data_IF_917210534308
#
_entry.id   IF_917210534308
#
_cell.length_a   1.000
_cell.length_b   1.000
_cell.length_c   1.000
_cell.angle_alpha   90.00
_cell.angle_beta   90.00
_cell.angle_gamma   90.00
#
_symmetry.space_group_name_H-M   'P 1'
#
loop_
_entity.id
_entity.type
_entity.pdbx_description
1 polymer ?
#
# COMPACT_ATOMS: atom_id res chain seq x y z
N UNK A 1 -22.84 12.17 16.16
CA UNK A 1 -21.43 12.35 16.60
C UNK A 1 -20.48 12.53 15.23
N UNK A 2 -20.24 14.28 14.86
CA UNK A 2 -19.05 13.97 13.33
C UNK A 2 -18.29 15.25 14.32
N UNK A 3 -16.69 14.96 13.71
CA UNK A 3 -15.74 15.48 13.97
C UNK A 3 -15.56 16.73 13.65
N UNK A 4 -15.86 17.86 14.53
CA UNK A 4 -16.12 19.39 13.88
C UNK A 4 -14.45 19.86 12.75
N UNK A 5 -13.76 19.50 13.70
CA UNK A 5 -12.16 19.78 12.93
C UNK A 5 -11.28 18.73 12.43
N UNK A 6 -12.04 17.49 11.68
CA UNK A 6 -11.64 16.16 10.92
C UNK A 6 -11.11 16.94 9.29
N UNK A 7 -9.91 17.10 9.48
CA UNK A 7 -9.33 17.55 8.10
C UNK A 7 -8.62 16.14 7.26
N UNK A 8 -9.24 15.62 6.04
CA UNK A 8 -9.19 14.21 5.43
C UNK A 8 -8.26 14.75 5.06
N UNK A 9 -7.22 13.27 4.63
CA UNK A 9 -6.00 13.40 3.75
C UNK A 9 -6.80 12.44 2.37
N UNK A 10 -6.00 13.29 0.88
CA UNK A 10 -6.52 12.70 0.15
C UNK A 10 -5.07 11.80 -0.55
N UNK A 11 -5.59 10.38 -0.95
CA UNK A 11 -4.73 10.06 -1.52
C UNK A 11 -4.93 8.71 -2.29
N UNK A 12 -4.43 8.22 -2.87
CA UNK A 12 -4.44 7.17 -3.82
C UNK A 12 -4.33 5.52 -2.79
N UNK A 13 -3.38 5.12 -2.24
CA UNK A 13 -2.97 4.28 -1.26
C UNK A 13 -3.88 4.23 -0.18
N UNK A 14 -5.13 3.30 0.34
CA UNK A 14 -5.76 2.93 1.02
C UNK A 14 -4.79 3.30 2.56
N UNK A 15 -3.83 2.51 3.00
CA UNK A 15 -3.18 2.86 4.07
C UNK A 15 -2.72 3.91 4.91
N UNK A 16 -1.63 4.67 3.28
CA UNK A 16 -1.27 6.12 3.55
C UNK A 16 -2.60 6.88 3.63
N UNK A 17 -3.67 6.54 2.77
CA UNK A 17 -4.70 7.69 3.36
C UNK A 17 -5.17 7.64 4.30
N UNK A 18 -5.71 6.27 5.38
CA UNK A 18 -6.27 6.62 6.82
C UNK A 18 -5.08 6.70 7.41
N UNK A 19 -3.67 6.38 7.35
CA UNK A 19 -2.83 7.36 8.38
C UNK A 19 -2.40 8.38 8.09
N UNK A 20 -2.41 8.69 6.73
CA UNK A 20 -2.17 10.71 6.74
C UNK A 20 -3.11 10.95 7.43
N UNK A 21 -4.93 11.16 7.66
CA UNK A 21 -5.61 11.47 7.81
C UNK A 21 -5.36 11.82 9.59
N UNK A 22 -5.30 10.87 10.32
CA UNK A 22 -4.77 10.29 11.88
C UNK A 22 -3.57 11.13 11.96
N UNK A 23 -2.70 11.70 11.25
CA UNK A 23 -1.15 12.58 11.04
C UNK A 23 -2.04 13.73 11.45
N UNK A 24 -3.03 14.48 10.07
CA UNK A 24 -3.42 15.56 10.08
C UNK A 24 -3.60 15.75 11.64
N UNK A 25 -4.62 15.51 12.13
CA UNK A 25 -5.72 15.01 13.39
C UNK A 25 -4.23 16.00 14.25
N UNK A 26 -2.88 15.68 14.50
CA UNK A 26 -1.97 16.09 15.26
C UNK A 26 -1.03 17.04 14.67
N UNK A 27 -1.64 17.72 13.58
CA UNK A 27 -1.09 18.84 12.73
C UNK A 27 0.69 18.23 11.86
N UNK A 28 0.36 16.89 12.10
CA UNK A 28 1.82 16.48 10.83
C UNK A 28 1.24 16.61 9.67
N UNK A 29 1.72 17.43 8.46
CA UNK A 29 1.62 17.21 7.26
C UNK A 29 2.18 16.93 6.69
N UNK A 30 2.32 15.93 5.41
CA UNK A 30 2.90 15.12 5.12
C UNK A 30 2.58 14.66 3.67
N UNK A 31 3.29 14.61 3.00
CA UNK A 31 2.60 14.35 1.31
C UNK A 31 2.83 12.91 1.11
N UNK A 32 2.00 12.47 0.76
CA UNK A 32 1.75 10.70 0.09
C UNK A 32 2.86 9.81 -0.35
N UNK A 33 3.60 10.64 -1.50
CA UNK A 33 4.90 10.22 -1.31
C UNK A 33 5.86 9.99 0.00
N UNK A 34 6.15 11.27 0.57
CA UNK A 34 6.41 11.00 1.76
C UNK A 34 5.84 10.11 3.00
N UNK A 35 4.49 9.73 2.70
CA UNK A 35 4.35 8.47 4.12
C UNK A 35 4.52 7.70 3.84
N UNK A 36 4.55 7.18 1.81
CA UNK A 36 4.78 5.92 1.11
C UNK A 36 6.05 5.41 2.17
N UNK A 37 6.80 6.61 1.56
CA UNK A 37 9.16 6.27 1.73
C UNK A 37 9.00 6.26 3.39
N UNK A 38 8.61 7.48 3.85
CA UNK A 38 8.95 7.27 5.72
C UNK A 38 8.09 5.86 6.23
N UNK A 39 7.37 5.48 5.67
CA UNK A 39 6.40 3.75 6.25
C UNK A 39 7.35 2.37 5.24
N UNK A 40 8.64 2.61 4.71
CA UNK A 40 9.83 2.12 3.92
C UNK A 40 8.54 1.06 3.21
N UNK A 41 7.83 1.76 2.25
CA UNK A 41 6.92 0.99 1.35
C UNK A 41 7.07 0.82 0.77
N UNK A 42 8.05 0.78 -0.16
CA UNK A 42 8.45 -0.28 -1.19
C UNK A 42 8.93 -1.44 -1.26
N UNK A 43 8.50 -2.51 -1.94
CA UNK A 43 8.95 -3.94 -1.87
C UNK A 43 8.42 -4.70 -2.86
N UNK A 44 8.52 -5.72 -3.31
CA UNK A 44 7.89 -6.68 -4.08
C UNK A 44 7.44 -8.55 -3.51
N UNK A 45 6.30 -8.39 -4.18
CA UNK A 45 6.09 -9.68 -3.99
C UNK A 45 5.38 -10.90 -5.25
N UNK A 46 5.60 -11.65 -5.36
CA UNK A 46 5.22 -12.87 -6.31
C UNK A 46 4.41 -13.92 -5.18
N UNK A 47 3.68 -14.35 -5.36
CA UNK A 47 3.01 -15.04 -4.39
C UNK A 47 1.22 -16.22 -5.27
N UNK A 48 1.61 -17.33 -5.63
CA UNK A 48 1.07 -18.62 -6.53
C UNK A 48 1.13 -19.86 -5.76
N UNK A 49 -0.62 -20.13 -4.64
CA UNK A 49 -0.45 -21.49 -4.29
C UNK A 49 -1.82 -21.87 -4.72
N UNK A 50 -2.01 -23.11 -4.59
CA UNK A 50 -2.54 -23.98 -5.32
C UNK A 50 -4.34 -23.60 -4.72
N UNK A 51 -4.53 -22.98 -3.65
CA UNK A 51 -5.98 -22.64 -3.65
C UNK A 51 -6.34 -21.03 -3.82
N UNK A 52 -5.42 -20.07 -4.97
CA UNK A 52 -5.85 -19.20 -5.50
C UNK A 52 -6.26 -19.47 -6.58
N UNK A 53 -7.18 -18.61 -7.49
CA UNK A 53 -7.44 -18.39 -8.42
C UNK A 53 -6.62 -18.23 -9.23
N UNK A 54 -5.96 -17.14 -9.16
CA UNK A 54 -4.77 -16.93 -9.96
C UNK A 54 -3.57 -16.43 -8.78
N UNK A 55 -1.91 -16.70 -9.40
CA UNK A 55 -1.06 -15.49 -8.86
C UNK A 55 -1.38 -13.99 -8.82
N UNK A 56 -0.67 -14.02 -7.25
CA UNK A 56 -0.47 -12.49 -7.04
C UNK A 56 0.75 -11.88 -6.87
N UNK A 57 0.81 -10.77 -7.64
CA UNK A 57 1.91 -9.74 -7.56
C UNK A 57 1.46 -8.52 -6.77
N UNK A 58 2.31 -8.02 -5.94
CA UNK A 58 2.37 -7.22 -4.48
C UNK A 58 3.26 -6.29 -4.79
N UNK A 59 3.31 -4.94 -4.65
CA UNK A 59 4.31 -4.01 -4.86
C UNK A 59 4.94 -3.12 -3.74
N UNK A 60 4.53 -3.53 -2.74
CA UNK A 60 4.77 -2.75 -1.17
C UNK A 60 4.89 -3.67 -0.04
N UNK A 61 5.37 -3.15 1.02
CA UNK A 61 5.66 -4.08 2.60
C UNK A 61 4.45 -5.17 2.41
N UNK A 62 4.20 -5.17 3.64
CA UNK A 62 3.23 -6.25 4.22
C UNK A 62 2.18 -5.28 4.56
N UNK A 63 0.64 -5.66 4.91
CA UNK A 63 -0.06 -5.10 5.30
C UNK A 63 0.09 -4.53 6.64
N UNK A 64 0.26 -3.36 7.55
CA UNK A 64 0.04 -2.55 9.06
C UNK A 64 1.48 -2.41 8.77
N UNK A 65 2.61 -2.71 8.32
CA UNK A 65 3.86 -2.26 8.48
C UNK A 65 4.05 -1.11 8.21
N UNK A 66 3.24 -0.64 7.12
CA UNK A 66 3.73 0.58 6.43
C UNK A 66 2.92 1.86 7.56
N UNK A 67 1.83 1.39 8.44
CA UNK A 67 1.59 2.62 9.38
C UNK A 67 2.91 2.24 10.48
N UNK A 68 2.75 1.08 11.05
CA UNK A 68 4.22 0.89 12.49
C UNK A 68 5.41 1.31 11.96
N UNK A 69 5.92 1.43 10.82
CA UNK A 69 7.37 2.18 10.56
C UNK A 69 6.96 3.53 10.08
N UNK A 70 5.69 4.07 9.43
CA UNK A 70 5.40 5.48 9.64
C UNK A 70 5.86 6.03 10.89
N UNK A 71 4.86 5.15 11.63
CA UNK A 71 4.92 5.68 13.25
C UNK A 71 6.57 5.67 14.30
N UNK A 72 7.40 4.35 13.88
CA UNK A 72 8.79 4.43 14.15
C UNK A 72 9.64 5.46 13.87
N UNK A 73 9.23 6.05 12.25
CA UNK A 73 10.37 6.70 11.85
C UNK A 73 10.03 8.33 12.31
N UNK A 74 8.34 8.29 12.76
CA UNK A 74 8.00 10.08 13.09
C UNK A 74 8.54 10.07 14.58
N UNK A 75 8.70 8.49 15.74
CA UNK A 75 8.85 8.71 17.08
C UNK A 75 7.13 9.00 17.75
N UNK A 76 6.24 8.40 17.02
CA UNK A 76 5.06 8.37 17.15
C UNK A 76 4.16 7.19 17.81
N UNK A 77 3.46 7.29 19.16
CA UNK A 77 3.27 5.86 19.45
C UNK A 77 1.74 5.31 18.67
N UNK A 78 2.06 4.09 17.87
CA UNK A 78 0.50 3.73 17.26
C UNK A 78 0.05 2.36 18.78
N UNK A 79 -1.43 2.98 18.55
CA UNK A 79 -2.42 1.89 19.93
C UNK A 79 -3.14 1.47 18.61
N UNK A 80 -2.81 -0.09 19.04
CA UNK A 80 -3.64 -0.78 17.91
C UNK A 80 -4.70 -1.88 18.64
N UNK A 81 -6.06 -2.06 18.55
CA UNK A 81 -6.54 -2.80 19.12
C UNK A 81 -7.38 -3.70 18.56
N UNK A 82 -7.31 -5.04 18.91
CA UNK A 82 -7.96 -6.10 18.05
C UNK A 82 -8.73 -6.63 18.94
N UNK A 83 -10.50 -7.45 18.48
CA UNK A 83 -10.86 -8.36 18.96
C UNK A 83 -11.78 -8.95 18.70
N UNK A 84 -12.60 -10.34 18.69
CA UNK A 84 -13.48 -11.20 17.98
C UNK A 84 -14.79 -10.93 18.28
N UNK A 85 -15.04 -9.89 19.47
CA UNK A 85 -16.27 -9.05 19.76
C UNK A 85 -16.59 -8.25 18.81
N UNK A 86 -17.91 -8.00 17.99
CA UNK A 86 -18.58 -6.73 17.45
C UNK A 86 -18.84 -6.10 18.34
N UNK A 87 -19.46 -6.28 19.59
CA UNK A 87 -19.38 -5.08 20.98
C UNK A 87 -18.24 -4.31 21.32
N UNK A 88 -17.66 -5.25 21.81
CA UNK A 88 -16.10 -4.35 22.04
C UNK A 88 -15.37 -3.60 21.05
N UNK A 89 -15.04 -4.21 19.49
CA UNK A 89 -14.61 -3.64 18.36
C UNK A 89 -15.24 -2.00 17.92
N UNK A 90 -16.70 -2.30 18.57
CA UNK A 90 -17.48 -0.77 17.86
C UNK A 90 -17.37 0.20 19.34
N UNK A 91 -17.41 -0.27 20.70
CA UNK A 91 -16.97 0.20 22.06
C UNK A 91 -15.60 1.21 21.39
N UNK A 92 -14.20 0.31 21.52
CA UNK A 92 -13.23 0.48 20.63
C UNK A 92 -12.80 1.50 20.08
N UNK A 93 -13.90 2.12 18.81
CA UNK A 93 -13.94 3.41 18.34
C UNK A 93 -14.83 4.12 18.36
N UNK A 94 -15.93 3.57 19.42
CA UNK A 94 -16.78 4.81 19.46
C UNK A 94 -16.22 5.49 20.64
N UNK A 95 -15.88 5.45 21.88
CA UNK A 95 -14.76 5.83 22.93
C UNK A 95 -13.71 6.76 22.13
N UNK A 96 -12.74 6.08 21.31
CA UNK A 96 -11.95 7.13 20.61
C UNK A 96 -12.81 8.54 19.66
N UNK A 97 -13.47 8.20 19.02
CA UNK A 97 -14.52 9.43 18.59
C UNK A 97 -15.09 10.39 19.46
N UNK A 98 -15.84 9.87 20.21
CA UNK A 98 -16.27 10.56 21.44
C UNK A 98 -15.16 11.37 22.17
N UNK A 99 -14.02 10.86 22.17
CA UNK A 99 -12.59 12.02 22.65
C UNK A 99 -12.38 12.66 21.66
N UNK A 100 -13.22 13.09 20.73
CA UNK A 100 -12.18 14.17 19.57
C UNK A 100 -11.78 13.06 18.64
N UNK A 101 -11.00 12.06 18.71
CA UNK A 101 -10.39 11.56 17.79
C UNK A 101 -10.31 10.61 16.63
N UNK A 102 -10.29 10.48 15.55
CA UNK A 102 -10.63 9.93 14.16
C UNK A 102 -9.32 8.50 14.35
N UNK A 103 -10.27 7.47 13.98
CA UNK A 103 -9.58 6.20 14.42
C UNK A 103 -9.36 5.56 12.75
N UNK A 104 -8.32 4.98 12.82
CA UNK A 104 -7.95 4.18 11.76
C UNK A 104 -8.63 2.96 11.61
N UNK A 105 -9.24 2.44 10.54
CA UNK A 105 -10.24 0.71 10.42
C UNK A 105 -9.07 0.34 8.92
N UNK A 106 -9.48 -1.49 9.72
CA UNK A 106 -8.93 -2.16 8.80
C UNK A 106 -9.81 -3.16 8.08
N UNK A 107 -10.52 -3.31 7.36
CA UNK A 107 -11.97 -3.36 6.37
C UNK A 107 -12.27 -4.38 5.67
N UNK A 108 -13.12 -4.89 5.36
CA UNK A 108 -13.29 -5.67 3.80
C UNK A 108 -14.15 -4.75 3.19
N UNK A 109 -13.31 -4.38 1.84
CA UNK A 109 -14.45 -3.40 1.33
C UNK A 109 -15.27 -4.15 0.59
N UNK A 110 -16.05 -5.09 0.28
CA UNK A 110 -16.90 -6.01 -0.03
C UNK A 110 -18.06 -5.75 0.61
N UNK A 111 -17.73 -5.00 2.07
CA UNK A 111 -19.23 -4.99 2.72
C UNK A 111 -19.50 -3.62 2.68
N UNK A 112 -18.50 -2.51 2.34
CA UNK A 112 -19.13 -1.10 2.53
C UNK A 112 -19.84 -0.62 1.30
N UNK A 113 -20.92 -0.10 1.58
CA UNK A 113 -21.92 0.58 0.84
C UNK A 113 -21.63 1.31 -0.30
N UNK A 114 -20.50 2.17 0.02
CA UNK A 114 -19.92 2.97 -1.09
C UNK A 114 -19.31 2.39 -2.27
N UNK A 115 -18.83 1.29 -2.21
CA UNK A 115 -18.01 0.34 -2.88
C UNK A 115 -18.91 0.15 -3.92
N UNK A 116 -19.24 0.32 -5.30
CA UNK A 116 -19.70 -0.02 -6.43
C UNK A 116 -19.17 -1.55 -7.04
N UNK A 117 -18.18 -1.77 -7.16
CA UNK A 117 -17.67 -2.85 -7.27
C UNK A 117 -17.37 -4.06 -6.13
N UNK A 118 -18.63 -4.77 -5.69
CA UNK A 118 -18.13 -6.02 -4.89
C UNK A 118 -17.27 -7.18 -5.26
N UNK A 119 -15.88 -7.00 -4.37
CA UNK A 119 -15.16 -7.94 -4.20
C UNK A 119 -14.62 -7.68 -3.10
N UNK A 120 -14.27 -9.39 -2.50
CA UNK A 120 -13.80 -9.52 -1.28
C UNK A 120 -12.44 -9.15 -1.22
N UNK A 121 -11.73 -8.09 -0.16
CA UNK A 121 -10.37 -7.46 -0.04
C UNK A 121 -10.23 -7.45 1.70
N UNK A 122 -9.85 -8.13 2.32
CA UNK A 122 -10.34 -7.76 4.19
C UNK A 122 -8.85 -7.53 4.25
N UNK A 123 -8.20 -6.49 3.62
CA UNK A 123 -6.94 -5.77 3.39
C UNK A 123 -7.12 -4.17 3.19
N UNK A 124 -8.00 -3.67 3.13
CA UNK A 124 -8.30 -2.34 3.27
C UNK A 124 -8.42 -1.24 4.52
N UNK A 125 -8.20 -0.15 4.23
CA UNK A 125 -7.78 0.97 5.30
C UNK A 125 -8.77 2.10 5.06
N UNK A 126 -9.47 2.59 6.02
CA UNK A 126 -10.60 3.57 5.71
C UNK A 126 -10.33 4.49 7.28
N UNK A 127 -10.28 5.72 7.60
CA UNK A 127 -10.53 6.61 8.39
C UNK A 127 -11.81 6.83 8.82
N UNK A 128 -12.27 6.42 9.95
CA UNK A 128 -13.30 6.67 10.42
C UNK A 128 -13.49 8.28 11.51
N UNK A 129 -14.27 9.69 11.61
CA UNK A 129 -13.97 10.29 11.78
C UNK A 129 -15.89 10.81 12.50
N UNK A 130 -16.51 9.94 12.33
CA UNK A 130 -17.89 10.18 12.81
C UNK A 130 -19.23 9.18 12.97
N UNK A 131 -20.04 9.26 13.20
CA UNK A 131 -21.44 8.19 13.52
C UNK A 131 -22.41 8.58 13.58
N UNK A 132 -23.64 8.29 13.52
CA UNK A 132 -24.83 8.44 13.97
C UNK A 132 -25.98 7.50 14.71
N UNK A 133 -27.05 7.42 14.41
CA UNK A 133 -27.67 6.10 14.69
C UNK A 133 -27.97 4.91 13.70
N UNK A 134 -27.84 5.43 12.86
CA UNK A 134 -27.53 4.69 11.66
C UNK A 134 -26.05 4.03 11.12
N UNK A 135 -25.38 5.27 10.27
CA UNK A 135 -24.29 4.94 9.45
C UNK A 135 -22.76 5.68 10.23
N UNK A 136 -22.50 4.94 9.48
CA UNK A 136 -20.54 5.24 9.93
C UNK A 136 -20.33 6.42 8.45
N UNK A 137 -19.28 7.68 9.11
CA UNK A 137 -18.87 8.66 8.02
C UNK A 137 -16.94 8.19 8.20
N UNK A 138 -16.48 8.01 7.14
CA UNK A 138 -14.93 7.41 6.84
C UNK A 138 -14.51 8.45 5.66
N UNK A 139 -13.07 8.42 5.68
CA UNK A 139 -12.46 8.80 4.71
C UNK A 139 -11.64 8.35 4.31
N UNK A 140 -11.50 7.51 2.83
CA UNK A 140 -11.13 6.55 2.11
C UNK A 140 -10.49 7.62 1.32
N UNK A 141 -9.74 6.41 0.45
CA UNK A 141 -9.27 6.58 -0.92
C UNK A 141 -9.33 7.51 -2.11
N UNK A 142 -8.97 8.55 -3.06
CA UNK A 142 -9.39 9.07 -4.06
C UNK A 142 -10.90 8.76 -4.67
N UNK A 143 -10.27 7.17 -4.81
CA UNK A 143 -11.85 6.51 -5.87
C UNK A 143 -12.69 6.17 -5.39
N UNK A 144 -12.83 6.25 -4.06
CA UNK A 144 -13.98 5.68 -3.49
C UNK A 144 -15.02 7.23 -3.09
N UNK A 145 -14.86 8.37 -3.74
CA UNK A 145 -15.16 9.55 -3.09
C UNK A 145 -15.18 10.07 -1.34
N UNK A 146 -14.47 11.22 -1.74
CA UNK A 146 -14.22 11.45 -0.51
C UNK A 146 -14.62 11.77 0.91
N UNK A 147 -16.43 11.80 1.02
CA UNK A 147 -17.25 11.73 2.11
C UNK A 147 -18.06 10.44 2.46
N UNK A 148 -17.47 9.30 2.09
CA UNK A 148 -17.48 7.90 2.06
C UNK A 148 -18.37 7.87 3.58
N UNK A 149 -19.77 6.95 3.18
CA UNK A 149 -21.16 6.76 4.46
C UNK A 149 -20.90 5.29 3.84
N UNK A 150 -21.50 4.66 4.96
CA UNK A 150 -21.93 3.39 5.19
C UNK A 150 -22.57 3.02 6.50
N UNK A 151 -23.47 2.08 6.58
CA UNK A 151 -24.42 1.83 7.79
C UNK A 151 -23.15 1.31 8.55
N UNK A 152 -23.92 1.01 9.60
CA UNK A 152 -22.77 0.60 10.44
C UNK A 152 -23.18 -0.88 11.00
N UNK A 153 -23.94 -1.26 10.34
CA UNK A 153 -24.40 -2.89 10.17
C UNK A 153 -23.52 -3.22 9.01
N UNK A 154 -23.26 -2.88 7.76
CA UNK A 154 -21.99 -2.98 6.99
C UNK A 154 -20.58 -2.83 7.38
N UNK A 155 -20.42 -1.60 7.79
CA UNK A 155 -19.06 -1.66 9.05
C UNK A 155 -18.82 -2.55 9.67
N UNK A 156 -19.94 -3.20 10.21
CA UNK A 156 -19.84 -4.72 11.11
C UNK A 156 -19.32 -5.46 10.60
N UNK A 157 -19.96 -5.84 9.60
CA UNK A 157 -19.62 -6.99 8.66
C UNK A 157 -18.40 -6.94 8.04
N UNK A 158 -17.74 -5.86 7.39
CA UNK A 158 -16.52 -4.96 6.99
C UNK A 158 -15.48 -5.56 8.01
N UNK A 159 -15.71 -4.92 9.11
CA UNK A 159 -14.48 -5.24 9.89
C UNK A 159 -14.34 -6.76 10.87
N UNK A 160 -15.52 -7.58 10.66
CA UNK A 160 -15.31 -8.94 11.16
C UNK A 160 -15.45 -9.84 10.42
N UNK A 161 -15.22 -9.57 9.00
CA UNK A 161 -14.59 -10.72 7.67
C UNK A 161 -13.43 -11.20 8.36
N UNK A 162 -13.47 -12.61 7.90
CA UNK A 162 -12.85 -13.60 7.97
C UNK A 162 -11.93 -13.81 6.40
N UNK A 163 -10.47 -14.47 6.66
CA UNK A 163 -10.11 -15.31 5.63
C UNK A 163 -8.71 -14.28 5.14
N UNK A 164 -8.08 -14.75 3.96
CA UNK A 164 -7.02 -13.68 3.91
C UNK A 164 -6.68 -12.37 3.99
N UNK A 165 -6.09 -11.83 4.84
CA UNK A 165 -5.43 -10.66 4.42
C UNK A 165 -6.54 -10.06 5.75
N UNK A 166 -7.44 -10.37 6.24
CA UNK A 166 -8.62 -9.90 7.44
C UNK A 166 -7.89 -9.77 8.77
N UNK A 167 -8.05 -9.09 9.90
CA UNK A 167 -8.26 -8.74 10.97
C UNK A 167 -8.99 -8.89 11.84
N UNK A 168 -8.69 -9.42 12.69
CA UNK A 168 -9.83 -9.24 14.26
C UNK A 168 -10.31 -7.87 14.52
N UNK A 169 -11.37 -7.64 13.50
CA UNK A 169 -12.10 -5.99 13.72
C UNK A 169 -11.09 -5.08 14.22
N UNK A 170 -9.75 -4.85 13.54
CA UNK A 170 -8.68 -4.03 13.85
C UNK A 170 -9.01 -2.17 13.80
N UNK A 171 -8.66 -1.64 14.70
CA UNK A 171 -8.96 -0.68 15.16
C UNK A 171 -7.82 0.43 15.01
N UNK A 172 -7.10 1.46 14.97
CA UNK A 172 -5.85 2.19 15.72
C UNK A 172 -6.17 3.37 15.32
N UNK A 173 -5.30 3.93 16.39
CA UNK A 173 -5.05 5.32 16.55
C UNK A 173 -3.53 5.73 17.00
N UNK A 174 -3.32 6.96 16.29
CA UNK A 174 -1.90 7.27 16.30
C UNK A 174 -1.48 8.52 17.04
N UNK A 175 -0.76 8.74 18.63
CA UNK A 175 -0.50 9.43 19.51
C UNK A 175 1.30 9.86 19.38
N UNK A 176 1.13 11.28 19.29
CA UNK A 176 2.72 11.71 19.21
C UNK A 176 2.90 11.58 20.82
N UNK A 177 4.13 10.93 20.51
CA UNK A 177 4.86 10.80 22.26
C UNK A 177 5.77 11.75 22.33
N UNK A 178 6.47 12.66 21.91
CA UNK A 178 7.37 13.83 22.20
C UNK A 178 7.77 14.33 21.30
N UNK A 179 9.10 15.02 20.77
CA UNK A 179 9.24 16.04 19.84
C UNK A 179 9.56 14.74 18.40
N UNK A 180 8.79 15.64 17.19
CA UNK A 180 9.47 14.50 16.27
C UNK A 180 10.79 14.83 15.86
N UNK A 181 11.27 13.42 15.12
CA UNK A 181 12.94 13.63 14.80
C UNK A 181 12.96 14.41 13.68
N UNK A 182 14.27 14.66 14.24
CA UNK A 182 14.88 15.57 12.22
C UNK A 182 14.33 14.54 11.01
N UNK A 183 13.71 15.60 10.24
CA UNK A 183 13.17 15.50 8.72
C UNK A 183 14.18 14.38 8.20
N UNK A 184 15.41 15.08 7.97
CA UNK A 184 16.57 14.61 7.42
C UNK A 184 16.70 13.23 7.49
N UNK A 185 16.85 13.06 9.44
CA UNK A 185 17.57 11.44 9.80
C UNK A 185 16.77 10.84 9.60
N UNK A 186 15.34 11.02 9.48
CA UNK A 186 14.00 9.93 9.18
C UNK A 186 13.93 9.60 7.88
N UNK A 187 14.25 10.50 6.89
CA UNK A 187 14.10 10.24 5.50
C UNK A 187 15.13 8.90 5.18
N UNK A 188 16.17 9.61 5.81
CA UNK A 188 17.44 8.55 5.22
C UNK A 188 17.36 7.19 6.42
N UNK A 189 17.14 7.35 7.42
CA UNK A 189 16.79 6.09 8.23
C UNK A 189 15.32 4.94 7.59
N UNK A 190 14.74 5.73 6.63
CA UNK A 190 13.41 5.10 6.05
C UNK A 190 14.15 4.52 4.70
N UNK A 191 14.96 5.03 3.59
CA UNK A 191 15.77 4.97 2.88
C UNK A 191 16.75 3.78 3.17
N UNK A 192 17.26 3.95 3.46
CA UNK A 192 18.20 2.83 4.46
C UNK A 192 17.72 1.29 4.74
N UNK A 193 16.42 1.69 5.65
CA UNK A 193 15.65 0.35 6.16
C UNK A 193 15.25 -0.11 4.76
N UNK A 194 14.31 0.66 4.04
CA UNK A 194 13.81 0.25 2.96
C UNK A 194 14.63 -0.96 2.03
N UNK A 195 15.92 -0.03 1.64
CA UNK A 195 16.74 -0.66 0.65
C UNK A 195 17.46 -2.05 1.37
N UNK A 196 17.69 -1.81 2.59
CA UNK A 196 18.15 -3.26 3.26
C UNK A 196 16.96 -4.22 3.38
N UNK A 197 15.82 -4.15 3.50
CA UNK A 197 14.75 -5.04 3.86
C UNK A 197 14.56 -5.42 2.19
N UNK A 198 14.89 -4.97 0.76
CA UNK A 198 14.70 -4.97 -0.38
C UNK A 198 15.36 -5.97 -1.08
N UNK A 199 16.46 -5.52 -0.06
CA UNK A 199 17.75 -6.32 -0.67
C UNK A 199 18.52 -7.77 -0.17
N UNK A 200 17.93 -7.67 1.14
CA UNK A 200 17.69 -9.35 1.96
C UNK A 200 16.49 -9.64 2.40
N UNK A 201 16.08 -9.71 0.82
CA UNK A 201 14.20 -11.22 0.91
C UNK A 201 14.60 -12.31 1.77
N UNK A 202 13.99 -12.74 3.28
CA UNK A 202 13.47 -13.80 3.56
C UNK A 202 13.48 -15.11 2.94
N UNK A 203 12.93 -14.83 1.63
CA UNK A 203 12.65 -15.71 0.16
C UNK A 203 12.87 -15.32 -1.14
N UNK A 204 12.95 -16.16 -1.90
CA UNK A 204 12.91 -16.09 -3.33
C UNK A 204 12.27 -15.23 -4.12
N UNK A 205 10.77 -15.24 -3.07
CA UNK A 205 9.18 -14.52 -4.12
C UNK A 205 9.58 -12.71 -2.94
N UNK A 206 10.02 -12.37 -2.68
CA UNK A 206 10.71 -11.05 -2.31
C UNK A 206 11.39 -9.86 -2.55
N UNK A 207 11.23 -8.91 -3.14
CA UNK A 207 12.32 -8.11 -3.37
C UNK A 207 12.45 -8.35 -4.83
N UNK A 208 13.98 -8.10 -5.52
CA UNK A 208 14.29 -7.77 -6.47
C UNK A 208 14.36 -9.56 -7.34
N UNK A 209 14.92 -10.53 -6.05
CA UNK A 209 14.90 -11.92 -5.91
C UNK A 209 12.94 -12.13 -6.78
N UNK A 210 12.24 -11.93 -6.30
CA UNK A 210 10.97 -12.28 -6.37
C UNK A 210 10.90 -12.14 -7.87
N UNK A 211 11.00 -10.60 -8.44
CA UNK A 211 10.84 -10.11 -10.04
C UNK A 211 11.58 -10.54 -10.56
N UNK A 212 13.11 -11.38 -10.52
CA UNK A 212 13.62 -12.31 -11.42
C UNK A 212 12.93 -13.47 -11.08
N UNK A 213 12.21 -13.84 -10.13
CA UNK A 213 11.85 -14.93 -9.92
C UNK A 213 10.50 -15.08 -11.12
N UNK A 214 9.61 -14.27 -10.74
CA UNK A 214 8.40 -14.02 -11.61
C UNK A 214 8.58 -14.06 -13.34
N UNK A 215 9.62 -13.84 -13.59
CA UNK A 215 9.96 -13.75 -15.23
C UNK A 215 9.82 -15.17 -15.84
N UNK A 216 10.23 -16.17 -15.10
CA UNK A 216 9.83 -17.52 -15.68
C UNK A 216 8.74 -18.15 -14.85
N UNK A 217 7.84 -17.66 -13.86
CA UNK A 217 6.64 -18.19 -13.40
C UNK A 217 5.35 -17.72 -13.61
N UNK A 218 5.67 -16.40 -14.99
CA UNK A 218 4.56 -15.81 -15.61
C UNK A 218 4.55 -16.90 -16.79
N UNK A 219 5.39 -17.34 -17.14
CA UNK A 219 5.42 -18.19 -18.31
C UNK A 219 4.93 -19.54 -17.93
N UNK A 220 5.00 -20.22 -16.53
CA UNK A 220 4.11 -21.66 -16.30
C UNK A 220 2.53 -21.13 -16.18
N UNK A 221 2.45 -19.84 -15.39
CA UNK A 221 0.71 -18.72 -15.14
C UNK A 221 0.46 -19.04 -16.42
N UNK A 222 0.67 -18.71 -17.71
CA UNK A 222 -0.05 -18.63 -19.06
C UNK A 222 -0.47 -20.01 -19.27
N UNK A 223 0.55 -21.07 -19.44
CA UNK A 223 -0.01 -22.23 -19.48
C UNK A 223 -0.78 -22.98 -19.10
N UNK A 224 -0.90 -23.10 -17.84
CA UNK A 224 -1.83 -23.34 -16.58
C UNK A 224 -2.86 -22.41 -16.16
N UNK A 225 -3.19 -21.30 -16.81
CA UNK A 225 -4.18 -20.04 -16.54
C UNK A 225 -5.92 -21.30 -16.97
N UNK A 226 -6.66 -20.89 -16.50
CA UNK A 226 -8.22 -21.51 -16.77
C UNK A 226 -8.44 -20.12 -16.94
N UNK A 227 -8.23 -19.36 -17.31
CA UNK A 227 -8.93 -17.63 -18.46
C UNK A 227 -7.69 -16.74 -17.88
N UNK A 228 -7.05 -17.22 -19.05
CA UNK A 228 -5.81 -16.08 -19.01
C UNK A 228 -6.08 -14.67 -19.65
N UNK A 229 -7.27 -13.91 -19.95
CA UNK A 229 -8.17 -12.98 -19.99
C UNK A 229 -8.11 -12.63 -18.89
N UNK A 230 -8.96 -13.01 -17.87
CA UNK A 230 -9.40 -12.55 -16.69
C UNK A 230 -8.20 -12.72 -15.81
N UNK A 231 -7.32 -13.40 -15.65
CA UNK A 231 -5.88 -13.72 -14.70
C UNK A 231 -4.92 -12.57 -15.03
N UNK A 232 -4.40 -12.40 -16.12
CA UNK A 232 -3.24 -11.13 -16.63
C UNK A 232 -4.11 -9.85 -16.76
N UNK A 233 -5.51 -9.40 -17.00
CA UNK A 233 -6.22 -8.11 -17.20
C UNK A 233 -6.50 -8.03 -15.63
N UNK A 234 -6.66 -8.78 -14.74
CA UNK A 234 -6.81 -8.54 -13.36
C UNK A 234 -5.67 -7.95 -12.82
N UNK A 235 -4.55 -8.57 -13.19
CA UNK A 235 -3.37 -8.58 -12.59
C UNK A 235 -2.74 -6.94 -12.88
N UNK A 236 -2.65 -6.90 -14.64
CA UNK A 236 -2.31 -5.47 -15.13
C UNK A 236 -3.29 -4.41 -13.68
N UNK A 237 -4.59 -4.63 -14.23
CA UNK A 237 -5.51 -3.41 -13.13
C UNK A 237 -4.96 -3.28 -11.80
N UNK A 238 -4.69 -4.40 -10.85
CA UNK A 238 -3.92 -4.14 -9.67
C UNK A 238 -3.04 -3.47 -10.20
N UNK A 239 -2.15 -3.44 -10.87
CA UNK A 239 -0.54 -3.11 -10.67
C UNK A 239 -0.67 -1.57 -11.07
N UNK A 240 -1.69 -1.00 -11.65
CA UNK A 240 -1.70 0.15 -12.24
C UNK A 240 -3.08 1.26 -11.30
N UNK A 241 -4.05 0.49 -11.26
CA UNK A 241 -5.34 1.23 -10.54
C UNK A 241 -5.31 0.93 -9.03
N UNK A 242 -4.58 -0.15 -8.05
CA UNK A 242 -5.33 -1.01 -6.96
C UNK A 242 -4.54 -0.36 -6.15
N UNK A 243 -4.95 1.39 -5.79
CA UNK A 243 -4.38 1.96 -4.74
C UNK A 243 -2.79 1.82 -5.17
N UNK A 244 -2.41 1.68 -6.08
CA UNK A 244 -0.65 1.72 -6.08
C UNK A 244 -0.15 3.22 -6.45
N UNK A 245 -1.16 3.88 -7.22
CA UNK A 245 -0.65 5.40 -7.69
C UNK A 245 0.39 4.73 -9.50
N UNK A 246 0.04 3.70 -9.87
CA UNK A 246 0.70 3.21 -10.69
C UNK A 246 2.17 3.07 -10.79
N UNK A 247 2.53 2.10 -12.00
CA UNK A 247 3.71 1.25 -11.74
C UNK A 247 4.07 0.44 -10.60
N UNK A 248 3.08 -0.21 -10.11
CA UNK A 248 2.80 -1.17 -9.16
C UNK A 248 3.56 -0.47 -7.59
N UNK A 249 3.46 0.68 -7.24
CA UNK A 249 4.08 2.06 -6.54
C UNK A 249 5.42 2.36 -6.49
N UNK A 250 5.85 2.18 -8.04
CA UNK A 250 7.25 3.08 -8.36
C UNK A 250 6.83 4.37 -8.73
N UNK A 251 6.05 4.44 -8.93
CA UNK A 251 5.61 5.86 -9.50
C UNK A 251 5.41 6.76 -7.58
N UNK A 252 5.37 6.40 -6.76
CA UNK A 252 4.82 7.19 -5.64
C UNK A 252 6.48 6.89 -4.41
N UNK A 253 7.20 5.80 -5.37
CA UNK A 253 8.68 5.89 -4.91
C UNK A 253 9.21 6.40 -4.77
N UNK A 254 9.45 7.20 -6.61
CA UNK A 254 9.72 7.96 -7.56
C UNK A 254 10.05 8.93 -6.65
N UNK A 255 8.40 9.83 -6.33
CA UNK A 255 8.44 10.81 -6.05
C UNK A 255 8.64 11.40 -4.41
N UNK A 256 8.91 10.29 -3.68
CA UNK A 256 9.50 10.32 -2.14
C UNK A 256 11.07 10.49 -2.76
N UNK A 257 11.72 9.75 -3.41
CA UNK A 257 13.06 10.57 -3.19
C UNK A 257 12.81 11.34 -3.92
N UNK A 258 12.28 11.92 -5.14
CA UNK A 258 12.12 13.18 -5.33
C UNK A 258 12.33 14.10 -3.99
N UNK A 259 11.01 14.03 -3.75
CA UNK A 259 11.36 15.45 -2.68
C UNK A 259 12.53 14.88 -1.66
N UNK A 260 12.76 13.36 -1.49
CA UNK A 260 13.68 13.48 -0.49
C UNK A 260 15.32 13.96 -1.15
N UNK A 261 15.18 13.96 -2.38
CA UNK A 261 16.33 14.56 -3.04
C UNK A 261 16.45 15.92 -2.31
N UNK A 262 15.24 16.97 -2.90
CA UNK A 262 15.40 18.12 -2.46
C UNK A 262 14.95 18.94 -0.77
N UNK A 263 14.95 17.74 -0.33
CA UNK A 263 15.52 17.89 1.60
C UNK A 263 16.64 17.75 1.81
N UNK A 264 17.03 16.90 1.43
CA UNK A 264 18.24 15.98 1.80
C UNK A 264 19.44 17.15 0.56
N UNK A 265 19.21 17.65 -0.73
CA UNK A 265 20.18 18.21 -1.11
C UNK A 265 21.16 17.37 -1.93
N UNK A 266 20.77 15.98 -2.38
CA UNK A 266 21.53 15.24 -2.85
C UNK A 266 21.84 14.82 -3.74
N UNK A 267 22.70 14.99 -4.65
CA UNK A 267 22.59 14.72 -6.50
C UNK A 267 22.81 13.31 -6.38
N UNK A 268 23.69 12.55 -5.69
CA UNK A 268 23.29 10.51 -5.90
C UNK A 268 21.88 10.22 -5.45
N UNK A 269 21.04 11.21 -4.61
CA UNK A 269 19.75 10.25 -4.60
C UNK A 269 19.09 10.77 -5.91
N UNK A 270 19.28 12.31 -6.29
CA UNK A 270 18.96 12.70 -8.11
C UNK A 270 18.86 11.35 -9.15
N UNK A 271 20.22 11.14 -9.34
CA UNK A 271 20.55 10.46 -9.97
C UNK A 271 19.60 8.99 -10.17
N UNK A 272 19.17 8.72 -8.85
CA UNK A 272 18.73 7.07 -8.11
C UNK A 272 17.10 7.68 -8.82
N UNK A 273 16.62 8.95 -8.57
CA UNK A 273 15.23 9.33 -9.16
C UNK A 273 15.13 9.06 -10.76
N UNK A 274 15.30 9.82 -11.49
CA UNK A 274 16.04 9.50 -13.10
C UNK A 274 16.20 7.65 -13.26
N UNK A 275 16.83 6.76 -12.08
CA UNK A 275 17.14 5.74 -12.14
C UNK A 275 15.22 5.35 -12.40
N UNK A 276 14.33 5.50 -11.15
CA UNK A 276 13.15 5.36 -10.94
C UNK A 276 12.57 5.66 -11.77
N UNK A 277 12.21 6.89 -12.30
CA UNK A 277 11.26 6.61 -13.67
C UNK A 277 11.40 5.98 -14.87
N UNK A 278 12.78 5.36 -15.05
CA UNK A 278 13.16 4.42 -16.13
C UNK A 278 12.43 3.24 -15.33
N UNK A 279 12.53 2.45 -14.40
CA UNK A 279 12.39 1.62 -13.82
C UNK A 279 10.42 1.32 -13.51
N UNK A 280 9.41 2.56 -13.35
CA UNK A 280 8.41 2.92 -13.20
C UNK A 280 7.69 3.00 -14.38
N UNK A 281 8.50 3.29 -15.80
CA UNK A 281 8.33 3.03 -17.11
C UNK A 281 8.02 1.53 -17.28
N UNK A 282 9.17 1.34 -16.81
CA UNK A 282 9.17 -0.66 -17.48
C UNK A 282 8.21 -1.39 -17.09
N UNK A 283 7.95 -1.03 -15.65
CA UNK A 283 6.60 -1.38 -14.87
C UNK A 283 5.52 -0.99 -15.43
N UNK A 284 5.38 -0.29 -15.96
CA UNK A 284 3.65 0.48 -16.66
C UNK A 284 3.89 -0.65 -17.76
N UNK A 285 4.99 -0.61 -18.60
CA UNK A 285 5.18 -2.02 -19.78
C UNK A 285 4.56 -3.10 -19.55
N UNK A 286 5.48 -3.92 -18.33
CA UNK A 286 4.34 -5.07 -18.05
C UNK A 286 3.33 -4.80 -17.73
N UNK A 287 2.68 -4.42 -17.02
CA UNK A 287 1.05 -3.88 -17.17
C UNK A 287 0.30 -3.98 -18.15
N UNK A 288 0.83 -3.21 -19.65
CA UNK A 288 0.17 -2.83 -20.75
C UNK A 288 0.56 -4.34 -21.30
N UNK A 289 1.95 -5.17 -21.46
CA UNK A 289 1.56 -6.27 -21.65
C UNK A 289 1.19 -7.49 -21.74
N UNK A 290 1.15 -7.53 -19.86
CA UNK A 290 -0.37 -8.43 -19.32
C UNK A 290 -1.90 -7.91 -19.97
N UNK A 291 -1.91 -6.80 -19.94
CA UNK A 291 -3.15 -6.37 -20.63
C UNK A 291 -3.71 -7.25 -21.82
N UNK A 292 -2.44 -6.74 -22.59
CA UNK A 292 -2.23 -7.26 -23.98
C UNK A 292 -2.25 -9.11 -24.08
N UNK A 293 -1.78 -9.76 -23.20
CA UNK A 293 -1.45 -10.98 -23.19
C UNK A 293 -2.83 -11.77 -23.14
N UNK A 294 -3.88 -11.25 -22.07
CA UNK A 294 -5.40 -10.86 -21.46
C UNK A 294 -6.15 -11.03 -22.87
N UNK A 295 -5.81 -9.47 -24.01
CA UNK A 295 -6.59 -9.65 -24.98
C UNK A 295 -6.38 -10.93 -26.21
N UNK A 296 -4.91 -11.11 -26.62
CA UNK A 296 -4.65 -12.11 -27.87
C UNK A 296 -4.10 -13.24 -27.28
N UNK A 297 -3.79 -13.65 -25.93
CA UNK A 297 -3.50 -14.89 -25.63
C UNK A 297 -1.70 -15.38 -26.96
N UNK A 298 -1.25 -14.71 -26.81
CA UNK A 298 -0.50 -14.40 -27.75
C UNK A 298 1.28 -14.66 -26.64
N UNK A 299 1.47 -15.78 -26.61
CA UNK A 299 2.77 -16.01 -26.10
C UNK A 299 4.05 -15.50 -26.39
N UNK A 300 4.02 -14.34 -27.50
CA UNK A 300 5.27 -13.69 -27.62
C UNK A 300 4.94 -12.26 -26.57
N UNK A 301 3.99 -11.86 -26.01
CA UNK A 301 3.89 -10.91 -24.98
C UNK A 301 4.07 -11.22 -23.64
N UNK A 302 4.20 -12.44 -23.47
CA UNK A 302 4.67 -13.59 -22.01
C UNK A 302 6.18 -13.26 -22.18
N UNK A 303 7.20 -13.53 -23.24
CA UNK A 303 8.61 -13.41 -23.30
C UNK A 303 9.20 -11.89 -23.36
N UNK A 304 8.39 -10.96 -23.75
CA UNK A 304 8.44 -9.97 -23.60
C UNK A 304 8.44 -9.37 -22.35
N UNK A 305 7.41 -9.70 -21.55
CA UNK A 305 7.15 -9.28 -20.21
C UNK A 305 8.45 -9.70 -19.65
N UNK A 306 8.51 -11.03 -19.66
CA UNK A 306 9.64 -12.24 -19.01
C UNK A 306 11.04 -11.65 -18.98
N UNK A 307 11.44 -10.88 -20.17
CA UNK A 307 12.82 -10.13 -20.47
C UNK A 307 12.75 -8.97 -19.87
N UNK A 308 11.71 -7.76 -19.95
CA UNK A 308 11.42 -7.42 -18.85
C UNK A 308 11.71 -6.89 -17.30
N UNK A 309 11.14 -8.01 -16.71
CA UNK A 309 10.69 -8.53 -15.19
C UNK A 309 12.63 -8.84 -14.96
N UNK A 310 13.20 -9.68 -15.66
CA UNK A 310 14.87 -9.94 -15.39
C UNK A 310 15.76 -8.26 -15.74
N UNK A 311 15.37 -7.26 -16.76
CA UNK A 311 15.73 -6.26 -16.90
C UNK A 311 15.64 -5.27 -15.68
N UNK A 312 14.10 -5.55 -14.89
CA UNK A 312 13.87 -4.84 -13.68
C UNK A 312 14.27 -5.32 -12.65
N UNK A 313 14.54 -6.65 -12.72
CA UNK A 313 15.31 -7.28 -11.08
C UNK A 313 16.55 -6.71 -10.89
N UNK A 314 17.67 -6.45 -12.11
CA UNK A 314 19.00 -5.88 -12.00
C UNK A 314 18.66 -4.46 -11.96
N UNK A 315 18.34 -3.58 -12.15
CA UNK A 315 17.82 -2.18 -12.22
C UNK A 315 17.25 -1.92 -10.86
N UNK A 316 17.01 -2.30 -10.20
CA UNK A 316 15.94 -2.01 -8.61
C UNK A 316 17.00 -2.87 -7.71
N UNK A 317 17.60 -3.78 -8.01
CA UNK A 317 18.29 -4.20 -7.07
C UNK A 317 20.38 -3.26 -6.97
N UNK A 318 20.62 -2.63 -8.06
CA UNK A 318 21.28 -1.76 -8.02
C UNK A 318 20.94 -0.40 -7.89
N UNK A 319 19.48 0.21 -7.59
CA UNK A 319 19.21 1.57 -7.40
C UNK A 319 19.32 1.17 -6.10
N UNK A 320 19.21 0.13 -5.22
CA UNK A 320 18.51 -0.02 -4.08
C UNK A 320 20.21 -0.18 -3.46
N UNK A 321 20.99 -1.00 -3.85
CA UNK A 321 22.08 -0.64 -3.50
C UNK A 321 22.97 0.45 -3.34
N UNK A 322 22.83 1.55 -4.30
CA UNK A 322 23.16 2.84 -4.28
C UNK A 322 22.62 3.48 -3.22
N UNK A 323 21.15 3.45 -2.90
CA UNK A 323 19.97 4.03 -1.75
C UNK A 323 20.83 3.95 -0.58
N UNK A 324 20.76 2.43 -0.36
CA UNK A 324 21.22 1.61 1.11
C UNK A 324 22.80 2.76 1.56
N UNK A 325 23.55 2.53 0.03
CA UNK A 325 24.91 3.16 0.52
C UNK A 325 25.11 5.09 0.89
N UNK A 326 24.24 5.02 0.59
CA UNK A 326 23.95 6.95 0.34
C UNK A 326 23.27 7.23 1.56
N UNK A 327 21.86 6.54 2.25
CA UNK A 327 21.36 6.83 3.37
C UNK A 327 22.16 6.51 4.83
N UNK A 328 23.98 6.29 4.78
CA UNK A 328 24.10 6.16 5.82
C UNK A 328 24.46 6.72 6.85
#
# INVERSE_FOLDING_TARGET
>A
MILEHFKPFNGQHCETTATGSLLYQLGIELSEPMLFGLGEGLGYIFWNMKIMDFPFIGGRIKPDALTENICRNLNLKLEVHETTSVNKAWLNVKQNLDNGKAVGLKLDCYHLDYFANKIHFAGHYASIYGYDNEFAYLNDTNQQERVAKTSLKSLELARNEKGPMSSRNRSYTIHQKGKLPDRKDAIKQAIHRNATDFLNPPIQNIGYKGIYKTSSEIQKWFKTSKNIKKDFQTSASLMENGGTGGSLFRNLYRDFLKESEEILESNEIRKVVHEYDTIATLWKTVADLFYRIGETENFKYINEASDILIELSEKEKTSMEKLKRISV
#
